data_IF_982147594713
#
_entry.id   IF_982147594713
#
_cell.length_a   1.000
_cell.length_b   1.000
_cell.length_c   1.000
_cell.angle_alpha   90.00
_cell.angle_beta   90.00
_cell.angle_gamma   90.00
#
_symmetry.space_group_name_H-M   'P 1'
#
loop_
_entity.id
_entity.type
_entity.pdbx_description
1 polymer ?
#
# COMPACT_ATOMS: atom_id res chain seq x y z
N UNK A 1 14.95 11.30 -10.85
CA UNK A 1 15.05 10.73 -11.76
C UNK A 1 15.15 10.45 -12.11
N UNK A 2 14.91 10.76 -11.76
CA UNK A 2 14.68 10.09 -11.94
C UNK A 2 15.05 9.35 -12.79
N UNK A 3 14.96 9.44 -13.23
CA UNK A 3 14.99 8.37 -13.80
C UNK A 3 15.86 7.76 -13.76
N UNK A 4 16.63 7.12 -13.12
CA UNK A 4 17.57 7.05 -13.81
C UNK A 4 18.43 6.79 -12.37
N UNK A 5 18.80 6.44 -11.71
CA UNK A 5 19.20 6.52 -10.66
C UNK A 5 19.41 5.76 -9.92
N UNK A 6 20.03 5.73 -9.11
CA UNK A 6 19.67 5.95 -8.57
C UNK A 6 20.46 4.75 -7.98
N UNK A 7 21.09 4.53 -7.60
CA UNK A 7 21.09 3.57 -7.23
C UNK A 7 20.47 2.90 -8.34
N UNK A 8 21.12 1.71 -8.95
CA UNK A 8 20.46 0.57 -9.42
C UNK A 8 18.85 0.12 -8.68
N UNK A 9 19.03 0.03 -7.84
CA UNK A 9 17.87 0.17 -6.83
C UNK A 9 16.64 1.38 -6.79
N UNK A 10 17.26 2.43 -7.32
CA UNK A 10 16.42 3.50 -6.99
C UNK A 10 16.20 3.55 -8.43
N UNK A 11 16.88 3.10 -9.73
CA UNK A 11 16.01 3.29 -10.66
C UNK A 11 15.11 2.54 -11.25
N UNK A 12 14.89 1.00 -10.31
CA UNK A 12 14.03 -0.02 -10.74
C UNK A 12 13.00 0.54 -9.82
N UNK A 13 13.07 0.92 -8.75
CA UNK A 13 12.08 1.35 -7.83
C UNK A 13 11.38 2.60 -8.11
N UNK A 14 11.80 3.46 -8.99
CA UNK A 14 11.50 4.59 -9.56
C UNK A 14 10.43 4.53 -10.87
N UNK A 15 10.62 3.17 -11.39
CA UNK A 15 10.09 2.45 -12.42
C UNK A 15 8.64 1.86 -11.70
N UNK A 16 9.30 1.42 -11.14
CA UNK A 16 7.83 0.38 -9.97
C UNK A 16 6.75 1.35 -9.79
N UNK A 17 7.35 2.50 -9.14
CA UNK A 17 6.81 3.96 -8.42
C UNK A 17 5.36 4.26 -9.51
N UNK A 18 5.88 4.76 -10.81
CA UNK A 18 5.20 5.09 -11.51
C UNK A 18 4.46 4.00 -12.15
N UNK A 19 4.21 2.64 -11.89
CA UNK A 19 3.23 2.07 -12.79
C UNK A 19 2.29 2.07 -11.61
N UNK A 20 2.68 2.03 -10.07
CA UNK A 20 1.55 1.88 -8.99
C UNK A 20 1.06 2.97 -8.70
N UNK A 21 1.28 3.91 -9.16
CA UNK A 21 0.91 5.59 -8.80
C UNK A 21 -0.29 5.22 -8.47
N UNK A 22 -1.44 6.25 -7.55
CA UNK A 22 -2.43 6.19 -7.05
C UNK A 22 -2.95 7.80 -7.31
N UNK A 23 -3.47 7.60 -8.21
CA UNK A 23 -4.50 9.41 -8.54
C UNK A 23 -5.40 9.12 -7.47
N UNK A 24 -5.90 10.20 -6.36
CA UNK A 24 -6.46 10.17 -5.81
C UNK A 24 -7.21 11.22 -5.64
N UNK A 25 -8.40 11.89 -5.68
CA UNK A 25 -9.31 12.93 -5.66
C UNK A 25 -7.82 14.47 -6.30
N UNK A 26 -7.16 13.62 -7.30
CA UNK A 26 -6.13 14.99 -8.08
C UNK A 26 -5.13 14.65 -7.48
N UNK A 27 -4.58 14.07 -5.95
CA UNK A 27 -3.48 14.15 -5.69
C UNK A 27 -2.85 12.75 -6.10
N UNK A 28 -1.54 12.70 -6.12
CA UNK A 28 -0.68 11.61 -6.61
C UNK A 28 -0.07 10.78 -5.01
N UNK A 29 -0.27 9.88 -5.13
CA UNK A 29 0.43 8.86 -3.91
C UNK A 29 0.64 8.10 -4.20
N UNK A 30 2.23 7.34 -3.63
CA UNK A 30 3.22 6.26 -3.86
C UNK A 30 2.88 5.50 -2.98
N UNK A 31 2.67 4.11 -3.35
CA UNK A 31 2.29 3.42 -2.58
C UNK A 31 3.20 2.81 -1.71
N UNK A 32 4.56 2.78 -1.96
CA UNK A 32 5.78 2.69 -1.22
C UNK A 32 5.97 3.40 0.46
N UNK A 33 5.51 4.70 -0.25
CA UNK A 33 5.19 6.05 1.20
C UNK A 33 4.42 5.41 2.31
N UNK A 34 2.74 4.82 1.85
CA UNK A 34 2.08 4.20 2.45
C UNK A 34 3.26 2.85 3.34
N UNK A 35 3.12 1.96 2.52
CA UNK A 35 3.69 0.97 2.79
C UNK A 35 4.78 0.53 3.72
N UNK A 36 5.60 1.86 3.61
CA UNK A 36 6.96 1.64 4.74
C UNK A 36 6.12 1.82 5.96
N UNK A 37 4.77 3.57 5.73
CA UNK A 37 4.58 3.50 7.30
C UNK A 37 4.16 2.36 8.13
N UNK A 38 3.03 1.44 7.54
CA UNK A 38 2.46 0.20 7.97
C UNK A 38 3.64 -0.53 8.37
N UNK A 39 4.35 -0.73 7.47
CA UNK A 39 5.52 -1.92 7.96
C UNK A 39 6.37 -1.47 9.03
N UNK A 40 5.92 -0.41 9.54
CA UNK A 40 6.71 -0.21 11.05
C UNK A 40 6.37 -0.42 12.11
N UNK A 41 4.96 -1.74 11.87
CA UNK A 41 4.15 -1.67 13.18
C UNK A 41 4.95 -3.56 13.14
N UNK A 42 5.13 -3.66 14.51
CA UNK A 42 6.12 -4.92 14.72
C UNK A 42 5.05 -6.26 14.52
N UNK A 43 3.75 -5.92 14.43
CA UNK A 43 2.50 -6.59 14.21
C UNK A 43 2.37 -7.00 12.57
N UNK A 44 3.24 -6.52 11.30
CA UNK A 44 3.05 -6.61 10.67
C UNK A 44 3.96 -7.50 9.77
N UNK A 45 3.79 -8.18 8.74
CA UNK A 45 4.79 -8.97 7.89
C UNK A 45 5.31 -8.11 6.37
N UNK A 46 4.14 -7.92 6.13
CA UNK A 46 4.53 -6.68 4.84
C UNK A 46 2.95 -6.42 4.31
N UNK A 47 3.25 -5.29 3.69
CA UNK A 47 1.97 -4.50 3.21
C UNK A 47 1.79 -4.33 1.87
N UNK A 48 0.59 -4.40 1.00
CA UNK A 48 0.63 -3.68 -0.13
C UNK A 48 -0.32 -2.72 -0.20
N UNK A 49 -0.13 -1.89 -0.70
CA UNK A 49 -1.38 -0.40 -1.04
C UNK A 49 -1.43 -0.66 -2.34
N UNK A 50 -2.63 -0.16 -2.51
CA UNK A 50 -3.26 0.10 -3.97
C UNK A 50 -4.21 1.03 -4.27
N UNK A 51 -4.69 1.33 -5.32
CA UNK A 51 -5.85 2.47 -5.62
C UNK A 51 -7.05 1.70 -6.19
N UNK A 52 -8.24 1.73 -5.42
CA UNK A 52 -9.43 1.28 -5.45
C UNK A 52 -10.05 2.11 -6.10
N UNK A 53 -11.04 1.54 -7.28
CA UNK A 53 -12.25 2.45 -8.10
C UNK A 53 -12.94 3.19 -6.79
N UNK A 54 -12.94 4.47 -6.75
CA UNK A 54 -14.23 5.15 -5.52
C UNK A 54 -15.02 6.09 -6.62
N UNK A 55 -16.34 6.14 -6.01
CA UNK A 55 -17.13 7.22 -7.05
C UNK A 55 -16.84 8.39 -6.73
N UNK A 56 -15.89 9.00 -5.49
CA UNK A 56 -15.90 10.42 -5.62
C UNK A 56 -14.57 10.47 -5.48
N UNK A 57 -13.74 9.88 -5.50
CA UNK A 57 -12.07 10.19 -5.85
C UNK A 57 -11.53 9.86 -6.82
N UNK A 58 -11.75 9.27 -7.82
CA UNK A 58 -11.86 8.28 -8.51
C UNK A 58 -10.80 6.83 -8.68
N UNK A 59 -9.80 7.12 -7.58
CA UNK A 59 -9.53 5.77 -6.39
C UNK A 59 -8.88 6.25 -4.97
N UNK A 60 -9.19 4.62 -4.28
CA UNK A 60 -9.27 5.45 -2.82
C UNK A 60 -7.69 4.00 -2.38
N UNK A 61 -7.11 5.01 -1.43
CA UNK A 61 -5.99 4.27 -0.69
C UNK A 61 -6.51 3.55 -0.23
N UNK A 62 -6.32 2.12 -0.64
CA UNK A 62 -6.44 0.93 -0.02
C UNK A 62 -5.36 0.01 0.33
N UNK A 63 -4.97 -0.56 2.02
CA UNK A 63 -4.46 -0.94 2.16
C UNK A 63 -4.80 -2.58 2.43
N UNK A 64 -3.81 -3.77 1.98
CA UNK A 64 -3.69 -4.71 2.38
C UNK A 64 -2.78 -5.48 3.09
N UNK A 65 -3.09 -6.17 4.49
CA UNK A 65 -2.06 -6.45 5.11
C UNK A 65 -1.92 -7.73 5.78
N UNK A 66 -0.90 -8.06 5.34
CA UNK A 66 -0.42 -9.51 6.22
C UNK A 66 0.30 -9.17 7.11
N UNK A 67 -0.67 -10.06 8.69
CA UNK A 67 0.11 -9.54 9.89
C UNK A 67 0.56 -10.76 10.43
N UNK A 68 1.52 -10.83 11.49
CA UNK A 68 2.36 -12.11 11.70
C UNK A 68 1.83 -12.95 12.39
N UNK A 69 1.15 -12.34 13.57
CA UNK A 69 0.46 -13.11 14.37
C UNK A 69 -1.25 -12.71 14.28
N UNK A 70 -1.68 -13.96 15.22
CA UNK A 70 -3.28 -13.98 15.62
C UNK A 70 -3.22 -12.48 16.40
N UNK A 71 -4.01 -11.62 16.59
CA UNK A 71 -4.05 -10.21 16.70
C UNK A 71 -5.25 -10.13 16.87
N UNK A 72 -6.16 -9.27 17.55
CA UNK A 72 -7.63 -8.95 17.77
C UNK A 72 -7.21 -8.06 16.75
N UNK A 73 -8.06 -8.26 15.10
CA UNK A 73 -7.73 -7.44 13.72
C UNK A 73 -8.57 -6.12 14.23
N UNK A 74 -9.21 -5.72 15.23
CA UNK A 74 -10.09 -4.65 14.96
C UNK A 74 -8.60 -3.68 15.84
N UNK A 75 -8.39 -4.32 16.70
CA UNK A 75 -6.90 -3.45 17.21
C UNK A 75 -5.91 -3.07 15.91
N UNK A 76 -5.69 -4.40 15.71
CA UNK A 76 -4.57 -3.93 14.82
C UNK A 76 -4.99 -2.88 13.86
N UNK A 77 -5.96 -2.91 13.50
CA UNK A 77 -6.49 -1.87 12.03
C UNK A 77 -6.41 -0.57 12.92
N UNK A 78 -6.88 -0.46 13.67
CA UNK A 78 -6.81 0.58 14.87
C UNK A 78 -5.35 1.59 14.87
N UNK A 79 -4.61 0.69 15.22
CA UNK A 79 -3.08 1.02 15.28
C UNK A 79 -2.43 1.06 14.05
N UNK A 80 -2.86 1.22 13.07
CA UNK A 80 -2.13 0.62 11.76
C UNK A 80 -2.96 2.63 11.46
N UNK A 81 -4.06 2.42 11.34
CA UNK A 81 -4.76 3.61 11.01
C UNK A 81 -3.66 4.87 12.03
N UNK A 82 -3.98 4.65 13.05
CA UNK A 82 -2.84 5.62 14.18
C UNK A 82 -1.52 5.88 13.80
N UNK A 83 -0.87 5.23 13.48
CA UNK A 83 0.31 5.59 12.84
C UNK A 83 0.44 6.00 11.53
N UNK A 84 -0.64 5.67 10.40
CA UNK A 84 -0.50 6.76 9.29
C UNK A 84 -0.97 8.12 9.63
N UNK A 85 -1.60 8.30 10.57
CA UNK A 85 -2.40 9.55 10.68
C UNK A 85 -1.43 10.25 11.08
N UNK A 86 -0.01 9.92 12.19
CA UNK A 86 0.73 10.41 12.81
C UNK A 86 1.98 11.05 11.63
N UNK A 87 2.41 9.80 11.18
CA UNK A 87 3.40 10.10 10.19
C UNK A 87 3.21 10.35 8.51
N UNK A 88 1.82 10.54 7.73
CA UNK A 88 1.56 10.57 6.77
C UNK A 88 0.82 11.65 6.60
N UNK A 89 0.68 12.67 5.88
CA UNK A 89 -0.37 13.96 5.19
C UNK A 89 -2.09 12.73 5.09
N UNK A 90 -2.81 14.12 5.41
CA UNK A 90 -4.28 13.37 5.22
C UNK A 90 -4.69 12.41 4.22
N UNK A 91 -4.14 13.19 3.27
CA UNK A 91 -4.92 12.45 1.87
C UNK A 91 -4.67 11.13 1.30
N UNK A 92 -2.80 10.78 2.28
CA UNK A 92 -2.62 9.68 2.09
C UNK A 92 -2.76 8.84 2.82
N UNK A 93 -3.09 8.77 3.99
CA UNK A 93 -3.68 7.60 5.28
C UNK A 93 -4.79 6.97 3.79
N UNK A 94 -4.25 5.64 4.26
CA UNK A 94 -5.65 4.64 3.55
C UNK A 94 -6.87 5.03 4.17
N UNK A 95 -8.16 5.30 3.07
CA UNK A 95 -8.95 4.63 3.49
C UNK A 95 -9.78 3.44 4.03
N UNK A 96 -9.08 3.04 3.22
CA UNK A 96 -9.95 1.03 3.95
C UNK A 96 -8.42 0.40 4.17
N UNK A 97 -8.50 -0.89 5.20
CA UNK A 97 -7.59 -1.35 5.16
C UNK A 97 -7.78 -2.89 5.63
N UNK A 98 -7.08 -4.09 5.02
CA UNK A 98 -7.61 -5.28 4.78
C UNK A 98 -6.76 -5.72 5.72
N UNK A 99 -6.98 -7.10 6.22
CA UNK A 99 -6.45 -8.27 6.78
C UNK A 99 -6.25 -8.88 6.02
N UNK A 100 -5.17 -9.80 5.56
CA UNK A 100 -4.95 -11.34 4.63
C UNK A 100 -4.07 -11.88 5.53
N UNK A 101 -4.34 -13.60 4.93
CA UNK A 101 -2.99 -14.38 5.48
C UNK A 101 -1.88 -13.97 5.22
N UNK A 102 -2.44 -14.42 3.26
CA UNK A 102 -1.20 -13.79 2.89
C UNK A 102 -1.04 -13.18 1.40
N UNK A 103 -0.20 -12.16 1.05
CA UNK A 103 -0.19 -11.51 -0.33
C UNK A 103 0.50 -12.80 -1.22
N UNK A 104 0.08 -12.30 -2.49
CA UNK A 104 0.58 -12.90 -3.36
C UNK A 104 2.03 -11.85 -4.18
N UNK A 105 2.73 -12.89 -4.34
CA UNK A 105 3.91 -12.72 -4.69
C UNK A 105 4.30 -13.22 -6.16
N UNK A 106 4.91 -12.58 -6.91
CA UNK A 106 5.68 -13.21 -8.40
C UNK A 106 6.76 -13.86 -7.64
N UNK A 107 7.77 -14.50 -8.53
CA UNK A 107 8.84 -15.39 -8.67
C UNK A 107 9.91 -15.05 -8.11
N UNK A 108 10.43 -13.60 -8.13
CA UNK A 108 11.47 -12.79 -7.45
C UNK A 108 10.62 -12.49 -5.85
N UNK A 109 9.84 -12.30 -5.21
CA UNK A 109 9.08 -12.18 -4.07
C UNK A 109 8.65 -10.87 -4.22
N UNK A 110 8.26 -10.60 -4.92
CA UNK A 110 7.52 -9.09 -5.02
C UNK A 110 6.07 -9.10 -4.60
N UNK A 111 5.52 -8.35 -4.24
CA UNK A 111 4.25 -8.25 -4.19
C UNK A 111 3.64 -7.93 -4.99
N UNK A 112 2.20 -8.55 -5.71
CA UNK A 112 1.67 -8.51 -7.16
C UNK A 112 0.49 -7.50 -6.55
N UNK A 113 0.89 -5.90 -7.11
CA UNK A 113 -0.27 -4.99 -6.27
C UNK A 113 -1.67 -4.77 -7.56
N UNK A 114 -1.13 -4.85 -9.18
CA UNK A 114 -1.84 -5.21 -10.19
C UNK A 114 -3.10 -6.30 -9.64
N UNK A 115 -2.45 -7.41 -9.00
CA UNK A 115 -3.56 -8.32 -9.21
C UNK A 115 -4.48 -8.21 -8.17
N UNK A 116 -3.72 -7.56 -6.73
CA UNK A 116 -4.96 -7.41 -5.63
C UNK A 116 -5.27 -6.39 -6.45
N UNK A 117 -5.44 -5.60 -7.02
CA UNK A 117 -6.32 -4.53 -7.07
C UNK A 117 -7.43 -4.92 -8.17
N UNK A 118 -7.01 -5.73 -8.98
CA UNK A 118 -7.99 -5.95 -10.60
C UNK A 118 -9.03 -7.28 -9.02
N UNK A 119 -8.36 -7.55 -8.66
CA UNK A 119 -9.18 -8.77 -8.04
C UNK A 119 -10.79 -7.97 -7.11
N UNK A 120 -10.17 -6.73 -6.43
CA UNK A 120 -10.91 -6.08 -5.09
C UNK A 120 -12.10 -5.19 -6.34
N UNK A 121 -11.54 -4.62 -7.24
CA UNK A 121 -11.90 -3.84 -8.59
C UNK A 121 -12.95 -4.49 -9.43
N UNK A 122 -12.92 -5.33 -9.31
CA UNK A 122 -13.74 -6.66 -9.79
C UNK A 122 -14.90 -7.20 -9.37
N UNK A 123 -14.78 -6.75 -7.65
CA UNK A 123 -16.06 -7.43 -6.91
C UNK A 123 -17.34 -6.19 -6.43
#
# INVERSE_FOLDING_TARGET
GDLGWLDDDGYLYLADRRTDLIISGGSNIFPAEVEAVITQHPQVRDAAVVGLQDDDLGRRVHAVVEPLAALDPDTLMIELLDLCREQLLSYKVPRTIELVETLPRNEAGKIRRTLLRDQRDAQ
#
